data_IF_417606138561
#
_entry.id   IF_417606138561
#
_cell.length_a   1.000
_cell.length_b   1.000
_cell.length_c   1.000
_cell.angle_alpha   90.00
_cell.angle_beta   90.00
_cell.angle_gamma   90.00
#
_symmetry.space_group_name_H-M   'P 1'
#
loop_
_entity.id
_entity.type
_entity.pdbx_description
1 polymer ?
#
# COMPACT_ATOMS: atom_id res chain seq x y z
N UNK A 1 -23.63 18.06 -11.68
CA UNK A 1 -22.25 18.86 -12.20
C UNK A 1 -21.70 17.90 -12.91
N UNK A 2 -20.91 18.03 -13.69
CA UNK A 2 -20.51 16.64 -14.56
C UNK A 2 -19.04 16.48 -13.79
N UNK A 3 -18.86 14.96 -14.12
CA UNK A 3 -17.95 14.12 -13.23
C UNK A 3 -16.95 14.72 -13.62
N UNK A 4 -15.95 14.84 -12.76
CA UNK A 4 -14.69 15.30 -12.84
C UNK A 4 -13.81 14.11 -13.15
N UNK A 5 -12.63 14.69 -14.08
CA UNK A 5 -11.59 14.16 -14.09
C UNK A 5 -10.63 13.59 -13.30
N UNK A 6 -9.94 12.27 -12.96
CA UNK A 6 -9.05 12.05 -11.71
C UNK A 6 -8.29 12.72 -11.75
N UNK A 7 -7.40 13.09 -12.68
CA UNK A 7 -6.57 14.53 -12.36
C UNK A 7 -6.82 15.63 -11.41
N UNK A 8 -8.09 16.20 -11.58
CA UNK A 8 -8.56 17.22 -11.72
C UNK A 8 -9.11 16.90 -9.43
N UNK A 9 -8.95 15.83 -8.91
CA UNK A 9 -9.41 15.42 -7.46
C UNK A 9 -8.04 15.52 -6.89
N UNK A 10 -8.16 15.87 -5.89
CA UNK A 10 -7.16 15.55 -4.89
C UNK A 10 -6.82 14.14 -4.62
N UNK A 11 -5.37 14.01 -4.69
CA UNK A 11 -4.67 12.50 -4.03
C UNK A 11 -5.55 11.75 -3.10
N UNK A 12 -5.95 10.60 -3.65
CA UNK A 12 -6.39 9.56 -2.41
C UNK A 12 -4.91 8.51 -2.15
N UNK A 13 -4.93 8.14 -1.11
CA UNK A 13 -4.00 6.84 -1.00
C UNK A 13 -4.86 5.96 0.07
N UNK A 14 -4.77 4.96 -1.11
CA UNK A 14 -4.99 3.79 -0.29
C UNK A 14 -3.53 2.97 0.49
N UNK A 15 -4.02 2.22 1.57
CA UNK A 15 -3.04 1.47 2.06
C UNK A 15 -2.76 -0.33 1.46
N UNK A 16 -1.66 -0.75 1.24
CA UNK A 16 -1.26 -1.39 0.25
C UNK A 16 -0.67 -2.58 1.11
N UNK A 17 -0.51 -2.33 2.31
CA UNK A 17 0.05 -3.93 3.25
C UNK A 17 1.50 -4.17 3.27
N UNK A 18 2.21 -3.07 2.50
CA UNK A 18 3.59 -3.45 2.61
C UNK A 18 4.61 -3.66 3.67
N UNK A 19 4.30 -1.96 4.30
CA UNK A 19 5.16 -1.58 5.27
C UNK A 19 4.29 -0.71 6.58
N UNK A 20 4.12 -1.92 7.77
CA UNK A 20 4.11 -0.99 8.86
C UNK A 20 5.17 -0.41 9.73
N UNK A 21 5.76 0.34 10.20
CA UNK A 21 6.12 1.03 11.42
C UNK A 21 5.50 1.99 12.73
N UNK A 22 5.88 1.42 13.50
CA UNK A 22 4.68 2.27 15.00
C UNK A 22 5.91 1.85 16.47
N UNK A 23 5.82 2.31 17.27
CA UNK A 23 6.17 2.26 18.25
C UNK A 23 5.49 1.31 19.45
N UNK A 24 6.56 0.77 19.60
CA UNK A 24 5.60 -0.29 20.68
C UNK A 24 4.56 -0.20 21.81
N UNK A 25 4.80 0.65 22.51
CA UNK A 25 4.33 1.31 23.96
C UNK A 25 2.74 1.95 23.05
N UNK A 26 2.71 2.80 21.80
CA UNK A 26 2.01 3.20 20.93
C UNK A 26 1.31 2.13 20.37
N UNK A 27 1.21 1.01 20.12
CA UNK A 27 0.93 0.12 19.29
C UNK A 27 -0.28 -0.80 20.56
N UNK A 28 0.77 -1.37 21.69
CA UNK A 28 0.44 -1.95 22.84
C UNK A 28 -0.98 -1.08 23.25
N UNK A 29 -0.74 0.13 23.51
CA UNK A 29 -2.05 1.21 24.12
C UNK A 29 -3.14 1.46 23.24
N UNK A 30 -2.85 1.37 22.02
CA UNK A 30 -4.22 1.89 21.24
C UNK A 30 -5.11 0.36 20.30
N UNK A 31 -4.28 -0.70 20.31
CA UNK A 31 -4.54 -1.95 19.69
C UNK A 31 -4.89 -1.85 18.66
N UNK A 32 -3.97 -1.15 17.67
CA UNK A 32 -4.01 -1.03 15.89
C UNK A 32 -2.91 -0.65 15.66
N UNK A 33 -2.48 -0.82 14.74
CA UNK A 33 -1.62 -0.54 13.47
C UNK A 33 -1.47 1.11 13.23
N UNK A 34 -2.83 1.66 13.14
CA UNK A 34 -2.90 3.04 13.02
C UNK A 34 -3.13 3.73 14.15
N UNK A 35 -1.62 3.66 14.54
CA UNK A 35 -1.54 4.59 15.89
C UNK A 35 -1.35 6.40 16.06
N UNK A 36 -2.26 6.91 16.33
CA UNK A 36 -1.61 8.69 16.45
C UNK A 36 -0.63 8.68 16.73
N UNK A 37 0.42 9.52 15.90
CA UNK A 37 0.34 10.13 15.34
C UNK A 37 0.75 9.04 13.78
N UNK A 38 -0.48 8.92 12.69
CA UNK A 38 0.05 7.91 11.68
C UNK A 38 0.37 8.99 10.55
N UNK A 39 0.57 8.51 9.56
CA UNK A 39 1.65 9.20 8.39
C UNK A 39 2.03 8.21 7.08
N UNK A 40 1.30 8.01 6.33
CA UNK A 40 1.16 7.53 4.62
C UNK A 40 2.53 7.47 4.26
N UNK A 41 3.55 6.65 4.04
CA UNK A 41 4.39 6.36 3.29
C UNK A 41 4.30 6.23 1.84
N UNK A 42 3.96 7.20 0.68
CA UNK A 42 3.77 6.72 -0.76
C UNK A 42 4.95 6.09 -1.29
N UNK A 43 4.24 4.84 -1.51
CA UNK A 43 5.54 4.24 -2.38
C UNK A 43 5.05 4.38 -4.43
N UNK A 44 6.57 4.44 -4.58
CA UNK A 44 6.51 5.18 -6.08
C UNK A 44 5.91 3.29 -6.99
N UNK A 45 6.59 2.59 -6.52
CA UNK A 45 5.94 1.28 -7.24
C UNK A 45 5.29 0.42 -6.57
N UNK A 46 4.01 -0.31 -6.57
CA UNK A 46 3.67 -0.68 -5.88
C UNK A 46 2.95 -2.09 -6.40
N UNK A 47 3.40 -3.58 -6.34
CA UNK A 47 3.58 -4.94 -6.53
C UNK A 47 2.23 -4.89 -6.14
N UNK A 48 1.02 -6.21 -6.49
CA UNK A 48 -0.01 -6.88 -6.36
C UNK A 48 0.50 -7.23 -5.07
N UNK A 49 -0.81 -7.58 -4.33
CA UNK A 49 -1.35 -8.50 -2.81
C UNK A 49 -1.14 -9.91 -3.34
N UNK A 50 -0.19 -10.58 -2.16
CA UNK A 50 -0.16 -12.11 -3.09
C UNK A 50 -1.25 -12.89 -1.91
N UNK A 51 -2.87 -13.23 -2.44
CA UNK A 51 -3.69 -14.03 -1.91
C UNK A 51 -3.90 -15.21 -2.44
N UNK A 52 -3.50 -15.28 -3.81
CA UNK A 52 -3.62 -16.87 -4.23
C UNK A 52 -2.69 -17.36 -4.64
N UNK A 53 -2.25 -18.65 -5.25
CA UNK A 53 -1.50 -19.02 -6.29
C UNK A 53 -1.03 -18.13 -7.58
N UNK A 54 -2.12 -17.68 -8.07
CA UNK A 54 -2.49 -16.77 -9.21
C UNK A 54 -1.79 -15.52 -9.22
N UNK A 55 -1.55 -14.76 -8.21
CA UNK A 55 -1.14 -13.49 -7.95
C UNK A 55 0.65 -13.98 -7.67
N UNK A 56 0.62 -15.08 -7.02
CA UNK A 56 2.26 -15.53 -6.92
C UNK A 56 3.11 -15.37 -8.15
N UNK A 57 1.69 -16.46 -9.58
CA UNK A 57 2.57 -16.55 -10.82
C UNK A 57 2.97 -15.15 -11.47
N UNK A 58 2.06 -14.04 -11.28
CA UNK A 58 1.60 -12.85 -11.71
C UNK A 58 3.18 -12.20 -11.22
N UNK A 59 3.41 -11.98 -9.71
CA UNK A 59 4.23 -11.27 -9.32
C UNK A 59 6.26 -12.11 -10.34
N UNK A 60 5.96 -13.37 -9.94
CA UNK A 60 7.24 -13.90 -10.17
C UNK A 60 7.35 -13.48 -12.08
N UNK A 61 6.08 -13.01 -12.74
CA UNK A 61 6.79 -12.81 -14.10
C UNK A 61 6.84 -11.25 -14.29
N UNK A 62 6.35 -10.51 -13.50
CA UNK A 62 6.57 -8.61 -12.91
C UNK A 62 8.42 -8.86 -12.40
N UNK A 63 8.62 -9.61 -11.90
CA UNK A 63 10.23 -9.75 -11.19
C UNK A 63 11.13 -10.45 -12.64
N UNK A 64 10.72 -11.35 -13.15
CA UNK A 64 11.57 -11.92 -14.33
C UNK A 64 11.80 -10.56 -15.54
N UNK A 65 10.36 -9.81 -16.12
CA UNK A 65 10.73 -8.47 -16.94
C UNK A 65 11.40 -7.48 -16.04
N UNK A 66 11.64 -7.29 -14.48
CA UNK A 66 12.51 -6.35 -14.23
C UNK A 66 14.22 -6.76 -14.29
N UNK A 67 14.36 -8.01 -13.81
CA UNK A 67 15.71 -8.33 -14.08
C UNK A 67 16.24 -7.66 -15.18
N UNK A 68 15.77 -8.22 -16.75
CA UNK A 68 16.59 -8.04 -17.94
C UNK A 68 16.61 -6.23 -18.14
#
# INVERSE_FOLDING_TARGET
>A
MPRQRRQDLEPAFLETGAIYAMGVTAFRGCGSRFCPPTRPVVLEEVGPEIDTPEDLALCRSIAAQKGE
#
